data_IF_616924955138
#
_entry.id   IF_616924955138
#
_cell.length_a   1.000
_cell.length_b   1.000
_cell.length_c   1.000
_cell.angle_alpha   90.00
_cell.angle_beta   90.00
_cell.angle_gamma   90.00
#
_symmetry.space_group_name_H-M   'P 1'
#
loop_
_entity.id
_entity.type
_entity.pdbx_description
1 polymer ?
#
# COMPACT_ATOMS: atom_id res chain seq x y z
N UNK A 1 19.24 18.17 12.11
CA UNK A 1 19.52 17.14 13.07
C UNK A 1 18.72 16.15 13.74
N UNK A 2 17.50 17.19 14.42
CA UNK A 2 16.27 16.31 15.14
C UNK A 2 15.61 15.74 14.22
N UNK A 3 15.25 16.00 13.23
CA UNK A 3 14.59 15.15 12.16
C UNK A 3 15.00 13.96 11.50
N UNK A 4 16.42 13.74 11.43
CA UNK A 4 17.10 12.61 10.94
C UNK A 4 16.98 11.50 12.28
N UNK A 5 17.09 12.01 13.99
CA UNK A 5 16.87 11.19 14.71
C UNK A 5 15.29 10.98 15.01
N UNK A 6 14.42 11.37 15.01
CA UNK A 6 12.91 10.85 15.07
C UNK A 6 12.19 10.07 13.96
N UNK A 7 12.92 10.30 12.61
CA UNK A 7 13.01 9.16 11.59
C UNK A 7 13.97 7.71 11.59
N UNK A 8 15.26 7.97 12.57
CA UNK A 8 15.47 7.09 12.57
C UNK A 8 15.08 6.05 13.91
N UNK A 9 14.48 6.79 14.53
CA UNK A 9 13.65 5.91 15.74
C UNK A 9 12.63 5.34 15.32
N UNK A 10 11.78 5.82 14.12
CA UNK A 10 10.61 5.39 13.68
C UNK A 10 11.14 4.51 12.85
N UNK A 11 11.93 4.60 12.15
CA UNK A 11 12.41 3.24 11.89
C UNK A 11 12.80 1.97 12.04
N UNK A 12 13.60 2.29 13.21
CA UNK A 12 14.08 1.62 14.23
C UNK A 12 12.68 0.39 15.39
N UNK A 13 11.84 1.53 15.31
CA UNK A 13 10.47 0.51 16.06
C UNK A 13 9.83 -0.15 14.40
N UNK A 14 9.69 0.35 13.79
CA UNK A 14 8.91 -0.49 12.65
C UNK A 14 10.04 -1.57 12.63
N UNK A 15 11.26 -1.45 12.26
CA UNK A 15 11.98 -2.60 12.19
C UNK A 15 11.69 -3.69 13.56
N UNK A 16 11.85 -3.19 14.44
CA UNK A 16 12.08 -3.87 15.68
C UNK A 16 10.40 -4.58 16.16
N UNK A 17 9.45 -4.13 15.31
CA UNK A 17 7.67 -4.81 15.10
C UNK A 17 8.04 -5.46 14.24
N UNK A 18 8.28 -5.47 13.02
CA UNK A 18 8.69 -6.16 12.22
C UNK A 18 9.11 -7.38 12.61
N UNK A 19 10.29 -7.23 13.36
CA UNK A 19 11.13 -8.65 14.21
C UNK A 19 10.19 -8.99 14.88
N UNK A 20 9.52 -8.90 15.48
CA UNK A 20 8.88 -9.68 16.91
C UNK A 20 7.56 -10.03 16.00
N UNK A 21 7.38 -9.84 14.93
CA UNK A 21 6.11 -10.83 13.72
C UNK A 21 7.11 -11.70 13.28
N UNK A 22 8.04 -11.78 12.67
CA UNK A 22 8.84 -12.64 11.90
C UNK A 22 9.03 -13.97 13.30
N UNK A 23 9.64 -13.54 14.69
CA UNK A 23 9.90 -14.14 15.72
C UNK A 23 8.81 -15.30 15.82
N UNK A 24 7.78 -14.32 15.96
CA UNK A 24 6.31 -14.79 16.45
C UNK A 24 6.08 -15.88 15.10
N UNK A 25 5.66 -15.97 14.13
CA UNK A 25 5.44 -16.90 12.95
C UNK A 25 6.78 -17.74 13.32
N UNK A 26 7.86 -17.70 13.35
CA UNK A 26 8.82 -18.85 12.94
C UNK A 26 8.68 -19.68 13.85
N UNK A 27 8.13 -19.22 15.66
CA UNK A 27 7.21 -19.88 16.81
C UNK A 27 6.44 -20.60 16.79
N UNK A 28 5.82 -20.34 15.66
CA UNK A 28 4.50 -20.99 15.39
C UNK A 28 3.16 -20.33 15.77
N UNK A 29 3.20 -19.50 16.39
CA UNK A 29 2.37 -18.27 17.22
C UNK A 29 1.60 -17.75 16.47
N UNK A 30 1.86 -17.05 15.37
CA UNK A 30 1.37 -16.72 14.32
C UNK A 30 1.35 -17.57 12.85
N UNK A 31 0.15 -18.31 12.99
CA UNK A 31 0.45 -19.51 11.58
C UNK A 31 -0.41 -19.17 10.41
N UNK A 32 -0.33 -19.53 9.33
CA UNK A 32 -1.58 -19.25 8.19
C UNK A 32 -2.90 -18.69 8.59
N UNK A 33 -3.27 -19.28 9.78
CA UNK A 33 -4.61 -18.83 9.75
C UNK A 33 -5.01 -18.05 10.35
N UNK A 34 -3.51 -17.71 11.91
CA UNK A 34 -3.42 -16.34 12.61
C UNK A 34 -3.23 -14.79 11.69
N UNK A 35 -2.71 -15.42 10.62
CA UNK A 35 -2.27 -14.50 9.42
C UNK A 35 -3.63 -13.77 8.90
N UNK A 36 -4.27 -14.89 8.06
CA UNK A 36 -5.48 -14.38 7.64
C UNK A 36 -6.31 -13.68 9.09
N UNK A 37 -6.22 -14.33 10.03
CA UNK A 37 -7.42 -13.17 11.21
C UNK A 37 -6.68 -12.06 11.33
N UNK A 38 -5.34 -11.74 11.53
CA UNK A 38 -4.86 -10.28 11.37
C UNK A 38 -4.99 -9.27 10.44
N UNK A 39 -5.04 -9.85 8.78
CA UNK A 39 -5.37 -9.17 7.97
C UNK A 39 -6.64 -9.00 7.91
N UNK A 40 -7.47 -9.25 7.70
CA UNK A 40 -9.03 -10.13 8.35
C UNK A 40 -9.27 -8.40 9.18
N UNK A 41 -8.86 -8.59 10.37
CA UNK A 41 -9.03 -7.54 11.63
C UNK A 41 -8.24 -6.08 11.16
N UNK A 42 -7.28 -6.31 10.38
CA UNK A 42 -6.64 -4.74 9.37
C UNK A 42 -7.75 -4.28 8.75
N UNK A 43 -8.40 -4.98 7.81
CA UNK A 43 -8.73 -5.00 6.50
C UNK A 43 -10.15 -3.70 6.63
N UNK A 44 -10.80 -4.96 7.85
CA UNK A 44 -12.60 -4.60 7.66
C UNK A 44 -12.68 -3.65 8.89
N UNK A 45 -11.54 -3.19 10.10
CA UNK A 45 -11.49 -2.84 11.46
C UNK A 45 -10.58 -1.38 11.32
N UNK A 46 -9.62 -2.38 11.54
CA UNK A 46 -8.15 -1.27 12.33
C UNK A 46 -7.78 0.00 10.96
N UNK A 47 -8.04 -0.81 9.56
CA UNK A 47 -7.49 0.54 8.43
C UNK A 47 -8.77 1.41 8.14
N UNK A 48 -9.76 0.86 8.36
CA UNK A 48 -11.31 1.58 7.82
C UNK A 48 -11.40 2.70 8.99
N UNK A 49 -10.90 2.35 10.35
CA UNK A 49 -10.81 3.42 11.77
C UNK A 49 -9.79 4.25 11.49
N UNK A 50 -8.90 3.94 11.03
CA UNK A 50 -7.51 4.40 10.79
C UNK A 50 -8.25 5.70 9.89
N UNK A 51 -8.70 5.39 8.57
CA UNK A 51 -9.10 6.06 7.56
C UNK A 51 -9.88 7.49 8.11
N UNK A 52 -10.95 6.73 9.03
CA UNK A 52 -11.96 7.51 9.40
C UNK A 52 -11.32 9.42 10.16
N UNK A 53 -10.64 8.31 11.34
CA UNK A 53 -9.36 9.47 12.16
C UNK A 53 -8.83 9.96 11.15
N UNK A 54 -7.90 10.24 10.37
CA UNK A 54 -7.55 11.57 9.12
C UNK A 54 -8.46 11.95 8.87
N UNK A 55 -9.67 12.06 8.37
CA UNK A 55 -10.41 13.00 7.92
C UNK A 55 -10.84 13.73 9.09
N UNK A 56 -10.76 13.35 10.11
CA UNK A 56 -11.33 14.24 11.66
C UNK A 56 -10.36 15.37 11.89
N UNK A 57 -10.05 16.15 10.91
CA UNK A 57 -9.59 17.58 10.49
C UNK A 57 -10.30 18.39 10.28
N UNK A 58 -9.90 20.07 10.48
CA UNK A 58 -10.42 21.24 10.13
C UNK A 58 -10.62 21.19 8.94
N UNK A 59 -11.77 21.52 8.33
CA UNK A 59 -11.83 21.82 7.05
C UNK A 59 -11.07 23.02 6.29
N UNK A 60 -10.07 23.17 5.79
CA UNK A 60 -9.62 24.33 4.85
C UNK A 60 -9.58 24.18 3.55
N UNK A 61 -9.83 25.43 2.71
CA UNK A 61 -9.51 25.59 1.52
C UNK A 61 -7.85 24.84 0.78
N UNK A 62 -7.07 25.23 1.57
CA UNK A 62 -5.64 24.35 1.47
C UNK A 62 -5.67 22.97 1.40
N UNK A 63 -6.23 22.31 2.84
CA UNK A 63 -6.55 20.56 2.52
C UNK A 63 -7.11 20.09 1.35
N UNK A 64 -8.00 20.73 1.11
CA UNK A 64 -9.02 20.57 -0.06
C UNK A 64 -8.17 20.68 -1.45
N UNK A 65 -7.01 21.68 -1.70
CA UNK A 65 -5.95 22.05 -2.90
C UNK A 65 -4.81 20.65 -2.35
N UNK A 66 -4.55 20.44 -0.93
CA UNK A 66 -3.60 19.04 -1.53
C UNK A 66 -4.13 18.02 -1.62
N UNK A 67 -5.49 17.66 -1.53
CA UNK A 67 -6.27 16.74 -1.61
C UNK A 67 -6.63 16.53 -2.78
N UNK A 68 -6.91 16.77 -3.76
CA UNK A 68 -7.12 17.27 -4.94
C UNK A 68 -5.69 17.10 -5.33
N UNK A 69 -4.30 17.78 -5.57
CA UNK A 69 -3.19 17.77 -5.87
C UNK A 69 -2.45 16.14 -5.91
N UNK A 70 -2.81 15.85 -4.26
CA UNK A 70 -2.47 14.02 -3.80
C UNK A 70 -3.22 13.41 -5.18
N UNK A 71 -4.63 13.85 -4.87
CA UNK A 71 -5.25 12.28 -5.88
C UNK A 71 -4.80 12.24 -7.19
N UNK A 72 -4.35 13.84 -7.59
CA UNK A 72 -4.22 13.76 -9.01
C UNK A 72 -2.61 12.89 -9.58
N UNK A 73 -2.18 13.51 -8.81
CA UNK A 73 -0.24 12.58 -8.51
C UNK A 73 -0.64 10.77 -8.51
N UNK A 74 -1.34 9.95 -7.85
CA UNK A 74 -1.59 9.53 -7.52
C UNK A 74 -2.37 8.53 -8.62
N UNK A 75 -3.33 9.37 -9.69
CA UNK A 75 -4.16 8.55 -10.63
C UNK A 75 -2.96 8.91 -11.69
N UNK A 76 -1.76 9.57 -12.21
CA UNK A 76 -1.45 10.18 -12.68
C UNK A 76 0.14 8.62 -12.80
N UNK A 77 0.36 8.31 -11.31
CA UNK A 77 1.32 7.72 -10.90
C UNK A 77 0.70 5.92 -11.33
N UNK A 78 -0.65 5.77 -11.37
CA UNK A 78 -1.53 4.76 -11.69
C UNK A 78 -1.72 4.54 -12.83
N UNK A 79 -1.80 5.52 -13.65
CA UNK A 79 -1.61 5.25 -15.45
C UNK A 79 -0.28 5.08 -15.89
N UNK A 80 0.73 5.29 -15.45
CA UNK A 80 2.08 5.19 -15.54
C UNK A 80 2.43 4.24 -15.14
N UNK A 81 2.13 3.57 -13.95
CA UNK A 81 2.62 2.25 -13.52
C UNK A 81 1.53 1.11 -14.32
N UNK A 82 0.03 1.07 -14.84
CA UNK A 82 -0.23 0.71 -15.76
C UNK A 82 0.44 0.28 -17.45
N UNK A 83 0.79 1.87 -17.69
CA UNK A 83 1.60 1.75 -18.95
C UNK A 83 2.90 0.85 -19.04
N UNK A 84 3.82 1.08 -17.85
CA UNK A 84 5.24 0.56 -17.57
C UNK A 84 4.65 -1.11 -17.55
N UNK A 85 3.38 -1.65 -17.32
CA UNK A 85 3.34 -2.79 -17.42
C UNK A 85 2.88 -3.37 -18.65
N UNK A 86 1.95 -2.56 -19.71
CA UNK A 86 2.05 -3.18 -20.34
C UNK A 86 3.39 -3.31 -21.68
N UNK A 87 3.96 -2.16 -21.01
CA UNK A 87 5.45 -2.23 -21.99
C UNK A 87 6.44 -2.91 -21.49
N UNK A 88 6.98 -2.68 -20.63
CA UNK A 88 8.13 -2.77 -19.63
C UNK A 88 8.33 -4.24 -19.17
N UNK A 89 7.25 -5.52 -19.69
CA UNK A 89 7.54 -6.62 -19.05
C UNK A 89 7.30 -7.94 -19.80
N UNK A 90 6.94 -7.25 -21.32
CA UNK A 90 6.95 -8.54 -22.08
C UNK A 90 8.12 -9.61 -22.32
N UNK A 91 9.25 -9.38 -21.88
CA UNK A 91 10.15 -10.46 -21.75
C UNK A 91 9.81 -12.01 -20.74
N UNK A 92 9.36 -11.26 -19.71
CA UNK A 92 9.23 -12.41 -18.81
C UNK A 92 8.01 -13.26 -19.26
N UNK A 93 8.55 -14.39 -18.58
CA UNK A 93 7.54 -15.68 -18.96
C UNK A 93 6.21 -14.84 -17.57
N UNK A 94 5.04 -15.65 -18.36
CA UNK A 94 3.79 -15.57 -17.70
C UNK A 94 3.52 -15.29 -16.29
N UNK A 95 3.98 -16.14 -15.92
CA UNK A 95 3.53 -16.40 -14.08
C UNK A 95 4.67 -15.56 -13.55
N UNK A 96 5.46 -14.80 -13.85
CA UNK A 96 6.65 -13.86 -13.00
C UNK A 96 6.01 -12.50 -13.91
N UNK A 97 5.68 -12.59 -15.09
CA UNK A 97 5.14 -11.26 -15.83
C UNK A 97 3.49 -10.79 -14.72
N UNK A 98 3.12 -11.67 -14.70
CA UNK A 98 1.72 -11.28 -13.53
C UNK A 98 2.15 -10.64 -12.34
N UNK A 99 3.36 -11.42 -11.57
CA UNK A 99 3.93 -10.73 -10.23
C UNK A 99 3.99 -9.78 -10.57
N UNK A 100 5.17 -9.21 -11.59
CA UNK A 100 5.69 -7.63 -11.62
C UNK A 100 4.51 -7.24 -11.91
N UNK A 101 3.83 -7.36 -12.75
CA UNK A 101 2.98 -6.25 -13.21
C UNK A 101 1.75 -5.79 -11.92
N UNK A 102 1.39 -6.78 -11.21
CA UNK A 102 0.64 -6.49 -10.30
C UNK A 102 1.41 -5.65 -9.08
N UNK A 103 2.38 -6.56 -8.73
CA UNK A 103 3.03 -5.61 -7.54
C UNK A 103 3.87 -4.47 -7.95
N UNK A 104 4.09 -3.94 -9.14
CA UNK A 104 4.01 -2.47 -10.04
C UNK A 104 3.07 -1.64 -9.66
N UNK A 105 1.51 -2.19 -9.53
CA UNK A 105 0.11 -1.22 -9.38
C UNK A 105 0.02 -1.50 -7.95
N UNK A 106 0.30 -2.72 -7.27
CA UNK A 106 -0.14 -2.94 -6.02
C UNK A 106 1.30 -2.45 -4.93
N UNK A 107 1.72 -1.13 -4.15
CA UNK A 107 2.42 -1.26 -3.10
C UNK A 107 1.81 -1.87 -2.34
N UNK A 108 2.61 -1.58 -0.81
CA UNK A 108 2.56 -2.14 0.53
C UNK A 108 2.15 -0.53 1.22
N UNK A 109 1.47 0.75 0.29
CA UNK A 109 0.71 1.54 0.64
C UNK A 109 0.14 1.77 1.93
N UNK A 110 -0.98 0.83 2.26
CA UNK A 110 -1.73 0.70 2.93
C UNK A 110 -1.46 0.52 4.34
N UNK A 111 -0.21 -0.50 4.40
CA UNK A 111 0.06 -0.87 5.72
C UNK A 111 1.37 -0.11 6.16
N UNK A 112 1.86 -0.40 5.30
CA UNK A 112 3.35 -0.27 5.70
C UNK A 112 3.79 1.58 5.33
N UNK A 113 3.11 2.14 3.85
CA UNK A 113 3.26 3.54 4.06
C UNK A 113 2.46 4.58 4.68
N UNK A 114 1.18 4.14 4.85
CA UNK A 114 0.13 5.02 6.11
C UNK A 114 0.53 4.91 7.21
N UNK A 115 1.32 3.88 7.69
CA UNK A 115 2.20 3.91 9.34
C UNK A 115 3.14 4.58 9.19
N UNK A 116 3.98 4.71 7.76
CA UNK A 116 4.96 5.79 8.14
C UNK A 116 4.76 7.49 8.03
N UNK A 117 3.88 7.49 6.92
CA UNK A 117 3.54 9.15 6.87
C UNK A 117 2.68 9.15 8.25
N UNK A 118 1.89 8.87 8.52
CA UNK A 118 1.38 9.15 10.00
C UNK A 118 2.52 9.20 11.08
N UNK A 119 3.46 8.62 10.94
CA UNK A 119 4.21 8.86 12.26
C UNK A 119 5.48 9.65 11.69
N UNK A 120 5.30 10.13 10.77
CA UNK A 120 6.24 11.52 10.27
C UNK A 120 5.28 12.76 9.93
N UNK A 121 4.45 12.68 9.27
CA UNK A 121 3.56 13.90 9.31
C UNK A 121 2.06 13.85 10.36
N UNK A 122 1.79 13.04 10.73
CA UNK A 122 0.17 12.74 11.97
C UNK A 122 -0.67 13.06 10.70
N UNK A 123 -1.77 12.99 11.96
CA UNK A 123 -3.12 13.13 10.43
C UNK A 123 -3.59 14.05 9.71
N UNK A 124 -2.60 14.92 9.10
CA UNK A 124 -2.59 15.70 7.82
C UNK A 124 -1.89 14.61 6.73
N UNK A 125 -0.83 13.78 7.16
CA UNK A 125 -0.06 13.14 6.58
C UNK A 125 -0.92 12.27 5.95
N UNK A 126 -1.69 11.39 7.03
CA UNK A 126 -2.37 9.88 7.06
C UNK A 126 -3.58 10.23 5.90
N UNK A 127 -4.12 11.50 6.47
CA UNK A 127 -5.29 12.03 5.39
C UNK A 127 -5.00 12.01 3.69
N UNK A 128 -3.84 12.81 3.55
CA UNK A 128 -3.45 12.57 1.94
C UNK A 128 -2.64 11.25 1.30
N UNK A 129 -2.40 10.41 2.44
CA UNK A 129 -2.17 9.05 2.36
C UNK A 129 -3.87 8.47 1.79
N UNK A 130 -4.57 8.47 2.69
CA UNK A 130 -5.99 7.81 2.21
C UNK A 130 -6.37 7.96 0.93
N UNK A 131 -6.48 9.86 0.98
CA UNK A 131 -6.39 10.01 -0.41
C UNK A 131 -5.96 9.11 -1.62
N UNK A 132 -4.24 9.26 -1.52
CA UNK A 132 -3.59 8.86 -2.54
C UNK A 132 -3.84 7.51 -3.29
N UNK A 133 -4.64 6.63 -1.80
CA UNK A 133 -4.36 5.10 -1.99
C UNK A 133 -5.99 4.42 -2.83
N UNK A 134 -6.58 5.51 -2.63
CA UNK A 134 -8.05 5.56 -3.49
C UNK A 134 -7.44 4.72 -5.15
N UNK A 135 -6.46 5.53 -5.82
CA UNK A 135 -6.71 5.17 -7.39
C UNK A 135 -6.18 4.06 -6.97
N UNK A 136 -4.98 3.63 -6.18
CA UNK A 136 -4.07 2.20 -5.96
C UNK A 136 -5.47 1.12 -5.66
N UNK A 137 -6.33 1.48 -4.78
CA UNK A 137 -7.29 0.17 -4.37
C UNK A 137 -8.18 -0.02 -5.66
N UNK A 138 -8.51 0.77 -6.80
CA UNK A 138 -8.87 0.69 -7.59
C UNK A 138 -8.53 0.00 -8.68
N UNK A 139 -7.03 0.53 -8.98
CA UNK A 139 -6.52 -0.37 -9.71
C UNK A 139 -5.89 -1.37 -9.46
N UNK A 140 -5.69 -2.00 -8.36
CA UNK A 140 -5.56 -3.52 -7.56
C UNK A 140 -6.57 -4.36 -8.03
N UNK A 141 -7.73 -4.10 -7.78
CA UNK A 141 -9.01 -4.61 -7.78
C UNK A 141 -9.82 -4.63 -8.99
N UNK A 142 -9.18 -3.89 -10.30
CA UNK A 142 -9.44 -4.11 -11.34
C UNK A 142 -8.88 -4.41 -12.66
N UNK A 143 -7.45 -3.72 -13.24
CA UNK A 143 -6.44 -4.08 -13.98
C UNK A 143 -5.28 -4.88 -13.17
N UNK A 144 -5.27 -4.71 -12.33
CA UNK A 144 -3.93 -5.54 -11.11
C UNK A 144 -4.79 -7.21 -11.49
N UNK A 145 -5.90 -7.32 -11.14
CA UNK A 145 -6.18 -8.89 -11.14
C UNK A 145 -6.31 -9.34 -12.38
N UNK A 146 -6.41 -8.57 -13.24
CA UNK A 146 -6.73 -8.88 -14.78
C UNK A 146 -5.33 -9.67 -15.06
N UNK A 147 -4.14 -9.21 -14.43
CA UNK A 147 -2.86 -9.57 -14.92
C UNK A 147 -2.60 -10.74 -14.50
N UNK A 148 -2.96 -11.39 -13.73
CA UNK A 148 -3.45 -13.05 -13.66
C UNK A 148 -3.97 -13.90 -14.05
N UNK A 149 -5.13 -12.85 -14.95
CA UNK A 149 -6.04 -13.90 -15.90
C UNK A 149 -6.20 -14.05 -17.17
N UNK A 150 -4.84 -13.02 -17.60
CA UNK A 150 -4.53 -13.04 -19.36
C UNK A 150 -4.30 -14.57 -20.15
N UNK A 151 -4.33 -15.32 -19.08
CA UNK A 151 -4.33 -16.91 -20.34
C UNK A 151 -5.39 -17.25 -20.59
N UNK A 152 -6.12 -17.16 -19.56
CA UNK A 152 -7.94 -17.38 -20.02
C UNK A 152 -8.32 -16.21 -20.73
N UNK A 153 -8.62 -16.95 -22.23
CA UNK A 153 -9.33 -16.58 -22.90
C UNK A 153 -11.21 -15.97 -22.65
N UNK A 154 -11.35 -14.82 -22.87
CA UNK A 154 -12.37 -14.21 -22.25
C UNK A 154 -13.73 -15.26 -23.21
N UNK A 155 -14.39 -16.17 -22.69
CA UNK A 155 -15.28 -17.13 -23.06
C UNK A 155 -16.91 -16.29 -23.46
N UNK A 156 -17.27 -14.71 -23.05
CA UNK A 156 -18.14 -13.99 -23.46
C UNK A 156 -18.08 -12.40 -23.44
N UNK A 157 -18.21 -11.86 -24.00
CA UNK A 157 -19.05 -10.22 -23.39
C UNK A 157 -19.67 -10.44 -22.64
N UNK A 158 -20.52 -11.00 -21.92
CA UNK A 158 -21.42 -11.25 -21.20
C UNK A 158 -20.76 -11.59 -19.58
N UNK A 159 -19.89 -12.55 -19.96
CA UNK A 159 -18.76 -12.80 -18.85
C UNK A 159 -18.20 -11.57 -18.34
N UNK A 160 -17.50 -10.92 -19.31
CA UNK A 160 -16.59 -9.89 -19.13
C UNK A 160 -17.62 -9.08 -18.64
N UNK A 161 -18.82 -8.30 -18.94
CA UNK A 161 -19.59 -7.19 -18.68
C UNK A 161 -19.93 -8.07 -16.82
N UNK A 162 -20.20 -9.15 -16.68
CA UNK A 162 -20.39 -9.51 -15.33
C UNK A 162 -19.37 -9.51 -14.73
N UNK A 163 -18.30 -9.95 -14.63
CA UNK A 163 -17.01 -10.03 -14.20
C UNK A 163 -16.43 -8.01 -14.02
N UNK A 164 -17.21 -6.97 -14.85
CA UNK A 164 -16.59 -5.18 -14.71
C UNK A 164 -17.59 -5.31 -13.51
N UNK A 165 -18.78 -5.73 -13.53
CA UNK A 165 -19.73 -5.32 -12.07
C UNK A 165 -19.40 -6.22 -11.46
N UNK A 166 -18.98 -7.08 -11.10
CA UNK A 166 -18.61 -7.56 -9.71
C UNK A 166 -17.39 -7.00 -9.16
N UNK A 167 -16.45 -6.74 -10.21
CA UNK A 167 -15.07 -6.02 -9.66
C UNK A 167 -15.13 -4.60 -9.00
N UNK A 168 -16.05 -3.85 -9.76
CA UNK A 168 -16.82 -2.43 -9.37
C UNK A 168 -17.19 -2.50 -8.08
N UNK A 169 -18.23 -3.58 -8.11
CA UNK A 169 -19.31 -4.06 -7.15
C UNK A 169 -17.90 -3.77 -5.31
N UNK A 170 -17.19 -4.93 -6.04
CA UNK A 170 -16.69 -5.05 -4.37
C UNK A 170 -15.46 -3.92 -4.28
N UNK A 171 -14.86 -3.28 -5.47
CA UNK A 171 -14.42 -2.09 -5.13
C UNK A 171 -15.10 -1.00 -4.23
N UNK A 172 -15.95 -0.52 -4.79
CA UNK A 172 -16.76 0.41 -4.07
C UNK A 172 -17.33 -0.26 -2.57
N UNK A 173 -17.72 -1.63 -2.37
CA UNK A 173 -17.99 -2.12 -1.00
C UNK A 173 -17.06 -2.58 -0.19
N UNK A 174 -15.86 -2.15 -1.05
CA UNK A 174 -14.64 -2.41 -0.29
C UNK A 174 -14.45 -1.39 1.44
N UNK A 175 -14.27 -1.71 2.32
CA UNK A 175 -14.59 -1.30 3.68
C UNK A 175 -13.79 0.21 4.21
N UNK A 176 -12.51 0.16 3.24
CA UNK A 176 -11.40 1.54 3.14
C UNK A 176 -12.04 2.64 2.38
N UNK A 177 -12.90 2.01 1.39
CA UNK A 177 -13.14 3.03 0.22
C UNK A 177 -14.75 3.62 0.72
N UNK A 178 -15.38 2.58 2.10
CA UNK A 178 -16.49 3.58 2.11
C UNK A 178 -16.06 4.18 3.70
N UNK A 179 -15.09 3.63 4.36
CA UNK A 179 -14.46 4.63 5.18
C UNK A 179 -14.04 6.05 4.89
N UNK A 180 -13.35 6.24 3.63
CA UNK A 180 -12.98 7.13 2.89
C UNK A 180 -14.50 8.44 3.07
N UNK A 181 -15.65 7.57 2.15
CA UNK A 181 -16.44 8.49 1.81
C UNK A 181 -17.20 8.64 3.09
N UNK A 182 -17.10 8.48 4.56
CA UNK A 182 -17.65 8.55 5.62
C UNK A 182 -16.52 9.73 6.01
N UNK A 183 -15.53 9.75 6.09
CA UNK A 183 -14.80 10.47 6.55
C UNK A 183 -14.78 11.90 5.62
N UNK A 184 -14.99 11.59 4.34
CA UNK A 184 -14.99 13.30 3.79
C UNK A 184 -16.50 13.55 4.38
N UNK A 185 -17.87 13.18 4.12
CA UNK A 185 -18.61 13.26 4.94
C UNK A 185 -18.47 13.90 6.12
N UNK A 186 -18.17 13.66 7.17
CA UNK A 186 -17.35 13.73 8.81
C UNK A 186 -16.79 15.38 8.46
N UNK A 187 -15.69 15.41 7.33
CA UNK A 187 -14.83 16.74 7.23
C UNK A 187 -16.02 17.64 6.72
N UNK A 188 -16.31 17.54 5.58
CA UNK A 188 -17.37 18.66 5.21
C UNK A 188 -18.47 19.09 6.05
N UNK A 189 -18.83 18.35 6.66
CA UNK A 189 -20.31 18.74 7.60
C UNK A 189 -19.58 19.19 9.04
N UNK A 190 -18.24 18.70 9.15
CA UNK A 190 -17.26 19.46 10.53
C UNK A 190 -18.21 18.92 12.15
N UNK A 191 -19.25 17.53 12.03
CA UNK A 191 -19.76 16.96 13.44
C UNK A 191 -18.53 16.58 14.27
N UNK A 192 -19.00 16.84 15.57
CA UNK A 192 -18.18 16.16 15.97
C UNK A 192 -19.08 14.75 16.54
N UNK A 193 -17.39 13.54 16.74
CA UNK A 193 -17.87 12.63 16.66
C UNK A 193 -18.55 12.42 18.26
N UNK A 194 -19.63 11.44 18.38
CA UNK A 194 -19.89 11.39 19.98
C UNK A 194 -18.57 10.78 20.96
N UNK A 195 -18.70 11.31 21.92
CA UNK A 195 -16.88 11.24 22.77
C UNK A 195 -16.80 9.91 22.75
N UNK A 196 -17.66 9.06 22.90
CA UNK A 196 -17.38 7.48 23.13
C UNK A 196 -16.82 6.78 21.68
N UNK A 197 -17.94 7.10 20.89
CA UNK A 197 -17.22 6.99 19.31
C UNK A 197 -15.86 7.25 19.00
N UNK A 198 -15.71 8.82 18.82
CA UNK A 198 -14.16 8.94 18.88
C UNK A 198 -13.36 8.68 19.20
N UNK A 199 -13.25 7.70 20.41
CA UNK A 199 -12.19 7.34 21.51
C UNK A 199 -12.20 6.21 20.84
N UNK A 200 -13.14 5.51 20.72
CA UNK A 200 -13.12 3.95 20.11
C UNK A 200 -12.29 4.18 18.69
N UNK A 201 -13.06 5.04 17.65
CA UNK A 201 -12.46 5.05 16.34
C UNK A 201 -10.55 6.05 16.71
N UNK A 202 -10.06 6.07 17.43
CA UNK A 202 -8.70 6.46 17.67
C UNK A 202 -8.18 5.41 18.59
N UNK A 203 -8.68 4.46 18.85
CA UNK A 203 -8.10 3.25 20.27
C UNK A 203 -7.90 2.42 18.62
N UNK A 204 -8.82 2.56 17.95
CA UNK A 204 -8.64 1.51 16.99
C UNK A 204 -7.66 1.57 15.42
N UNK A 205 -7.81 2.79 15.53
CA UNK A 205 -6.46 3.95 14.70
C UNK A 205 -5.09 3.43 15.11
N UNK A 206 -4.71 3.72 16.50
CA UNK A 206 -3.47 3.39 17.05
C UNK A 206 -3.39 1.78 16.95
N UNK A 207 -3.83 1.31 16.42
CA UNK A 207 -3.74 -0.54 16.32
C UNK A 207 -2.85 -0.15 14.97
N UNK A 208 -3.02 0.44 13.89
CA UNK A 208 -2.05 0.33 13.01
C UNK A 208 -1.21 0.12 12.95
N UNK A 209 -0.22 0.84 13.44
CA UNK A 209 1.16 0.68 12.72
C UNK A 209 1.31 -0.29 13.88
N UNK A 210 1.54 -0.85 14.77
CA UNK A 210 1.63 -2.30 15.62
C UNK A 210 1.65 -3.71 14.54
N UNK A 211 -0.19 -3.55 14.38
CA UNK A 211 -0.73 -5.07 13.89
C UNK A 211 -0.28 -5.22 12.62
N UNK A 212 -0.06 -4.24 11.74
CA UNK A 212 0.42 -3.77 10.05
C UNK A 212 2.00 -4.19 10.33
N UNK A 213 3.16 -3.92 11.14
CA UNK A 213 4.36 -4.85 11.00
C UNK A 213 4.17 -5.67 11.78
N UNK A 214 3.98 -6.16 12.61
CA UNK A 214 3.63 -7.31 12.94
C UNK A 214 3.09 -8.63 12.40
N UNK A 215 2.22 -8.01 11.43
CA UNK A 215 1.69 -9.10 10.03
C UNK A 215 2.64 -9.24 9.09
N UNK A 216 3.23 -8.21 8.66
CA UNK A 216 4.53 -7.91 7.53
C UNK A 216 5.69 -8.61 8.48
N UNK A 217 5.88 -8.71 9.56
CA UNK A 217 6.61 -9.66 9.99
C UNK A 217 6.65 -10.83 10.03
N UNK A 218 5.34 -11.39 10.46
CA UNK A 218 4.95 -12.68 10.06
C UNK A 218 4.67 -13.08 8.55
N UNK A 219 4.72 -12.33 7.63
CA UNK A 219 4.46 -13.04 6.43
C UNK A 219 6.22 -12.76 5.77
N UNK A 220 6.65 -12.61 6.31
CA UNK A 220 8.31 -12.56 5.66
C UNK A 220 8.55 -14.22 6.62
N UNK A 221 8.59 -13.98 7.70
CA UNK A 221 8.99 -15.03 8.54
C UNK A 221 8.33 -16.68 8.23
N UNK A 222 6.99 -16.59 7.60
CA UNK A 222 6.54 -17.97 7.09
C UNK A 222 6.65 -18.02 5.18
N UNK A 223 7.62 -16.96 4.64
CA UNK A 223 8.50 -17.14 2.98
C UNK A 223 8.92 -18.07 3.65
N UNK A 224 8.85 -19.51 2.38
CA UNK A 224 10.19 -20.50 2.09
C UNK A 224 10.85 -19.38 1.31
N UNK A 225 11.83 -18.93 1.80
CA UNK A 225 12.76 -17.83 1.07
C UNK A 225 13.71 -19.28 0.20
N UNK A 226 13.64 -19.42 -0.53
CA UNK A 226 14.79 -20.44 -1.22
C UNK A 226 16.04 -19.59 -2.01
N UNK A 227 16.54 -19.82 -2.59
CA UNK A 227 17.97 -19.45 -2.77
C UNK A 227 17.44 -17.43 -2.99
N UNK A 228 17.90 -16.43 -2.37
CA UNK A 228 17.32 -15.30 -2.19
C UNK A 228 18.37 -14.54 -3.34
N UNK A 229 19.39 -14.68 -3.58
CA UNK A 229 19.90 -14.45 -5.08
C UNK A 229 18.92 -14.61 -6.67
N UNK A 230 17.96 -14.23 -6.70
CA UNK A 230 17.19 -14.12 -8.07
C UNK A 230 17.37 -12.45 -8.97
N UNK A 231 18.31 -12.44 -9.67
CA UNK A 231 18.09 -11.28 -11.02
C UNK A 231 17.06 -9.88 -11.04
N UNK A 232 15.86 -11.42 -11.27
CA UNK A 232 14.71 -10.71 -11.97
C UNK A 232 14.08 -9.93 -10.28
N UNK A 233 13.79 -10.49 -9.28
CA UNK A 233 13.43 -9.89 -7.70
C UNK A 233 14.57 -9.05 -7.44
N UNK A 234 15.41 -8.68 -7.76
CA UNK A 234 16.27 -7.42 -7.88
C UNK A 234 15.91 -6.19 -8.40
N UNK A 235 15.54 -6.60 -10.05
CA UNK A 235 15.46 -5.61 -10.67
C UNK A 235 13.84 -5.25 -10.62
N UNK A 236 13.26 -6.25 -9.91
CA UNK A 236 11.96 -5.51 -9.43
C UNK A 236 11.74 -4.56 -8.63
N UNK A 237 12.76 -4.75 -7.58
CA UNK A 237 13.08 -4.06 -6.21
C UNK A 237 13.75 -2.60 -7.11
N UNK A 238 14.53 -2.83 -7.78
CA UNK A 238 15.11 -1.25 -8.27
C UNK A 238 14.21 -0.30 -9.14
N UNK A 239 13.32 -1.09 -9.63
CA UNK A 239 11.94 -0.61 -10.26
C UNK A 239 10.75 0.02 -9.06
N UNK A 240 10.69 -0.37 -8.45
CA UNK A 240 9.73 -0.56 -7.75
C UNK A 240 10.14 0.58 -6.15
N UNK A 241 11.52 0.51 -5.95
CA UNK A 241 12.11 1.13 -4.39
C UNK A 241 12.79 2.17 -5.03
N UNK A 242 13.26 2.41 -6.65
CA UNK A 242 14.59 3.34 -6.74
C UNK A 242 13.74 4.40 -8.29
N UNK A 243 13.43 3.59 -9.19
CA UNK A 243 12.86 4.43 -10.30
C UNK A 243 11.42 4.69 -10.29
N UNK A 244 10.63 4.03 -9.73
CA UNK A 244 8.81 4.86 -9.74
C UNK A 244 9.02 5.91 -8.39
N UNK A 245 9.59 5.78 -7.62
CA UNK A 245 9.59 7.39 -6.46
C UNK A 245 10.76 8.20 -7.22
N UNK A 246 11.47 7.99 -7.86
CA UNK A 246 12.47 8.97 -8.97
C UNK A 246 11.56 10.09 -9.38
N UNK A 247 10.49 9.24 -10.41
CA UNK A 247 9.81 9.68 -11.18
C UNK A 247 8.96 10.34 -10.49
N UNK A 248 8.18 9.72 -9.59
CA UNK A 248 7.05 11.04 -8.60
C UNK A 248 8.23 11.91 -8.37
N UNK A 249 8.79 12.12 -7.74
CA UNK A 249 9.73 12.96 -7.10
C UNK A 249 10.17 14.12 -8.03
N UNK A 250 10.59 13.60 -9.16
CA UNK A 250 10.90 14.14 -10.38
C UNK A 250 9.31 15.49 -11.30
N UNK A 251 8.14 14.55 -10.75
CA UNK A 251 7.01 15.16 -11.32
C UNK A 251 6.74 16.19 -10.46
N UNK A 252 6.36 15.60 -9.37
CA UNK A 252 5.99 16.77 -8.21
C UNK A 252 7.30 17.99 -8.42
N UNK A 253 8.35 17.99 -8.49
CA UNK A 253 9.24 19.16 -8.57
C UNK A 253 8.61 20.09 -9.91
N UNK A 254 8.58 19.13 -11.05
CA UNK A 254 8.13 19.83 -12.15
C UNK A 254 7.18 20.69 -12.16
N UNK A 255 5.60 19.76 -11.59
CA UNK A 255 4.33 20.70 -10.94
C UNK A 255 4.24 21.64 -10.22
N UNK A 256 5.31 21.65 -8.95
CA UNK A 256 5.69 22.74 -8.34
C UNK A 256 4.44 22.49 -7.21
N UNK A 257 4.53 21.32 -6.91
CA UNK A 257 3.91 20.51 -5.80
C UNK A 257 4.23 20.87 -4.39
N UNK A 258 3.20 21.09 -3.52
CA UNK A 258 3.42 21.45 -2.00
C UNK A 258 4.47 20.18 -1.59
N UNK A 259 5.00 21.03 -0.51
CA UNK A 259 6.52 19.86 0.30
C UNK A 259 5.65 18.61 0.69
N UNK A 260 4.52 18.88 1.68
CA UNK A 260 3.71 17.77 2.08
C UNK A 260 3.38 16.62 0.98
N UNK A 261 2.44 17.36 0.46
CA UNK A 261 2.22 16.18 -0.76
C UNK A 261 3.07 15.81 -1.73
N UNK A 262 4.45 16.36 -2.23
CA UNK A 262 5.47 15.77 -2.58
C UNK A 262 6.14 14.56 -1.60
N UNK A 263 6.45 14.97 -0.41
CA UNK A 263 6.81 14.03 0.74
C UNK A 263 5.86 12.49 1.01
N UNK A 264 4.17 13.29 1.01
CA UNK A 264 3.51 11.85 1.10
C UNK A 264 3.76 10.90 0.03
N UNK A 265 3.48 11.44 -1.14
CA UNK A 265 3.87 11.41 -2.64
C UNK A 265 4.61 10.00 -2.99
N UNK A 266 5.78 10.83 -2.73
CA UNK A 266 7.35 10.00 -3.05
C UNK A 266 7.37 8.77 -2.00
N UNK A 267 6.94 9.18 -0.42
CA UNK A 267 7.32 7.84 0.51
C UNK A 267 6.13 6.79 0.27
N UNK A 268 5.28 7.01 -0.26
CA UNK A 268 3.93 6.21 -0.67
C UNK A 268 4.36 5.33 -1.66
N UNK A 269 4.93 6.03 -3.05
CA UNK A 269 5.57 5.32 -4.73
C UNK A 269 6.62 4.55 -4.07
N UNK A 270 7.33 4.82 -2.93
CA UNK A 270 9.02 3.97 -2.30
C UNK A 270 8.55 2.69 -1.70
N UNK A 271 6.97 2.58 -1.28
CA UNK A 271 6.69 1.63 -0.89
C UNK A 271 7.18 -0.18 -1.27
N UNK A 272 7.04 -1.12 -0.88
CA UNK A 272 7.83 -2.45 -1.06
C UNK A 272 6.69 -3.16 -1.98
N UNK A 273 6.63 -4.29 -2.76
CA UNK A 273 5.37 -5.09 -2.79
C UNK A 273 4.29 -5.49 -2.21
N UNK A 274 3.39 -5.10 -2.25
CA UNK A 274 2.07 -5.32 -1.35
C UNK A 274 2.01 -7.21 -1.13
N UNK A 275 1.70 -7.33 -0.51
CA UNK A 275 1.88 -8.98 0.47
C UNK A 275 0.39 -9.80 -0.10
N UNK A 276 -0.61 -9.03 -0.94
CA UNK A 276 -1.39 -9.60 -1.73
C UNK A 276 -1.25 -10.50 -2.64
N UNK A 277 -0.16 -9.56 -3.44
CA UNK A 277 0.89 -9.98 -4.49
C UNK A 277 0.76 -11.61 -4.56
N UNK A 278 1.38 -12.12 -3.45
CA UNK A 278 1.86 -13.65 -3.21
C UNK A 278 0.25 -14.83 -2.98
N UNK A 279 -0.83 -13.81 -2.74
CA UNK A 279 -1.94 -14.58 -2.33
C UNK A 279 -2.55 -14.39 -3.80
N UNK A 280 -2.86 -13.46 -4.73
CA UNK A 280 -3.46 -13.74 -6.33
C UNK A 280 -2.50 -14.62 -6.93
N UNK A 281 -0.85 -14.41 -6.50
CA UNK A 281 -0.19 -15.28 -7.15
C UNK A 281 -0.25 -16.92 -6.98
N UNK A 282 -1.35 -17.17 -5.97
CA UNK A 282 -1.19 -18.63 -5.55
C UNK A 282 -2.37 -19.06 -5.82
N UNK A 283 -3.55 -18.34 -6.01
CA UNK A 283 -4.86 -18.23 -6.08
C UNK A 283 -5.35 -18.50 -7.91
N UNK A 284 -4.52 -17.93 -8.36
CA UNK A 284 -4.64 -18.11 -10.11
C UNK A 284 -3.42 -18.37 -11.00
N UNK A 285 -2.43 -19.23 -10.07
CA UNK A 285 -1.23 -19.83 -10.99
C UNK A 285 0.03 -18.99 -11.36
N UNK A 286 -0.18 -18.06 -10.51
CA UNK A 286 1.18 -17.38 -11.02
C UNK A 286 2.79 -17.85 -10.18
N UNK A 287 3.40 -17.48 -10.35
CA UNK A 287 4.55 -17.55 -9.41
C UNK A 287 4.62 -17.30 -7.78
N UNK A 288 3.65 -17.99 -7.00
CA UNK A 288 3.58 -17.51 -5.69
C UNK A 288 4.99 -17.45 -5.14
N UNK A 289 6.50 -18.37 -5.23
CA UNK A 289 7.41 -18.79 -4.90
C UNK A 289 7.85 -17.32 -5.08
N UNK A 290 8.03 -16.77 -5.95
CA UNK A 290 8.96 -15.62 -6.47
C UNK A 290 7.85 -14.49 -6.29
N UNK A 291 6.78 -14.15 -5.82
CA UNK A 291 5.96 -13.07 -5.78
C UNK A 291 6.05 -13.27 -3.69
N UNK A 292 6.63 -14.07 -2.72
CA UNK A 292 6.83 -14.32 -2.07
C UNK A 292 8.24 -13.86 -1.53
N UNK A 293 9.03 -13.80 -2.63
CA UNK A 293 9.97 -13.57 -2.65
C UNK A 293 10.30 -11.66 -2.71
N UNK A 294 10.00 -11.35 -3.60
CA UNK A 294 9.66 -10.08 -4.17
C UNK A 294 8.95 -9.21 -3.06
N UNK A 295 8.36 -9.75 -2.26
CA UNK A 295 7.32 -9.46 -1.23
C UNK A 295 8.31 -9.03 0.21
N UNK A 296 8.96 -9.87 0.52
CA UNK A 296 10.33 -10.09 1.49
C UNK A 296 11.31 -9.27 1.11
N UNK A 297 12.04 -9.29 0.13
CA UNK A 297 13.38 -8.74 -0.40
C UNK A 297 12.92 -7.21 -0.55
N UNK A 298 12.22 -6.87 -0.89
CA UNK A 298 11.29 -5.38 -1.62
C UNK A 298 10.91 -4.88 -0.05
N UNK A 299 10.64 -5.84 1.17
CA UNK A 299 10.07 -4.52 2.35
C UNK A 299 11.75 -5.06 3.27
N UNK A 300 12.49 -5.59 3.28
CA UNK A 300 13.58 -5.71 3.59
C UNK A 300 14.41 -4.48 3.03
N UNK A 301 14.41 -3.81 2.12
CA UNK A 301 15.21 -3.08 1.12
C UNK A 301 14.65 -2.25 1.58
N UNK A 302 13.35 -1.92 1.80
CA UNK A 302 12.49 -0.74 1.96
C UNK A 302 12.80 -0.12 3.36
N UNK A 303 13.30 -1.31 4.18
CA UNK A 303 13.76 -0.52 5.38
C UNK A 303 15.03 0.33 5.43
N UNK A 304 15.53 0.33 4.41
CA UNK A 304 17.16 1.46 4.14
C UNK A 304 16.23 2.34 2.58
N UNK A 305 16.04 1.88 2.10
CA UNK A 305 15.51 2.62 0.48
C UNK A 305 14.50 4.05 1.37
N UNK A 306 13.83 3.62 2.05
CA UNK A 306 12.72 4.39 2.59
C UNK A 306 13.37 6.03 3.37
N UNK A 307 14.27 5.85 4.17
CA UNK A 307 14.92 6.85 4.74
C UNK A 307 15.65 7.86 4.28
N UNK A 308 16.14 6.99 2.95
CA UNK A 308 16.46 7.55 1.84
C UNK A 308 15.64 8.90 1.78
N UNK A 309 14.68 7.93 0.97
CA UNK A 309 14.09 8.78 0.31
C UNK A 309 13.58 10.00 1.17
N UNK A 310 13.03 9.88 2.42
CA UNK A 310 12.33 11.22 3.47
C UNK A 310 13.46 11.88 3.47
N UNK A 311 14.70 11.32 3.08
CA UNK A 311 15.88 13.04 3.37
C UNK A 311 15.58 13.21 2.04
N UNK A 312 15.76 13.11 1.10
CA UNK A 312 15.52 13.69 -0.42
C UNK A 312 14.37 14.63 -0.49
N UNK A 313 13.04 14.41 0.11
CA UNK A 313 12.01 15.48 0.14
C UNK A 313 11.92 16.37 1.39
#
# INVERSE_FOLDING_TARGET
MAEISSLLTLQGQLALLTLIGFFLARKGIINAQGRKCLTDLLINVILPANIIQSFLVEFSWDVLKSSASILVISLALQIGCVVLCALGYNWLPFARRSVYQYGTVCSNGAFLGSALVDGIWGSSGLLLSSIYLIPQRVAMWSVGVSYFLQDEKPASKEEMRADRRAVLRKTFTHPCILAVVVGMVLMASQLPLPGFLGRTVKSLSNCNMGVSMILIGAIIGNSRMGKLWDKDCFLYCLIRLGLIPAAVLLGCRLCGADSLVTGVSVVLAAMPMGGVTAVLAEKYGGDSAFASKCVAVSTVLSLITTPLWCMVV
#
